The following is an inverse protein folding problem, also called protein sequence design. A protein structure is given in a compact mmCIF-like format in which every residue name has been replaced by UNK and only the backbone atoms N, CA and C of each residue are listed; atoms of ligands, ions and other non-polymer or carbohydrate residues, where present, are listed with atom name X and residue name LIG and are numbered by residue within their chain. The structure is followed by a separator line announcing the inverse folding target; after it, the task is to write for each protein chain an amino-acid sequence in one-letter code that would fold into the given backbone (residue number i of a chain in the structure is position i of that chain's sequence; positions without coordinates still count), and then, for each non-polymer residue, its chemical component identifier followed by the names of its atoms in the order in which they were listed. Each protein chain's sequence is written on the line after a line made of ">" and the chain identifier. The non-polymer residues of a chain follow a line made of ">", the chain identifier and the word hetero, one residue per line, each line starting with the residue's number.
data_IF_304829716831
#
_entry.id   IF_304829716831
#
_cell.length_a   1.000
_cell.length_b   1.000
_cell.length_c   1.000
_cell.angle_alpha   90.00
_cell.angle_beta   90.00
_cell.angle_gamma   90.00
#
_symmetry.space_group_name_H-M   'P 1'
#
loop_
_entity.id
_entity.type
_entity.pdbx_description
1 polymer ?
#
# COMPACT_ATOMS: atom_id res chain seq x y z
N UNK A 1 -5.43 6.87 18.44
CA UNK A 1 -6.30 7.96 17.43
C UNK A 1 -7.80 6.97 17.47
N UNK A 2 -7.12 6.09 16.83
CA UNK A 2 -9.06 5.63 16.23
C UNK A 2 -10.00 5.91 17.36
N UNK A 3 -9.56 5.23 18.95
CA UNK A 3 -11.09 4.95 19.48
C UNK A 3 -11.22 6.48 19.98
N UNK A 4 -10.53 7.76 19.64
CA UNK A 4 -10.84 8.79 20.18
C UNK A 4 -11.56 9.64 19.13
N UNK A 5 -11.64 9.48 17.50
CA UNK A 5 -12.40 9.43 16.36
C UNK A 5 -13.55 9.04 16.45
N UNK A 6 -13.65 7.88 16.89
CA UNK A 6 -15.01 7.03 17.04
C UNK A 6 -15.85 7.40 17.80
N UNK A 7 -15.29 7.94 19.50
CA UNK A 7 -15.95 8.67 20.06
C UNK A 7 -16.63 10.11 20.26
N UNK A 8 -15.76 10.90 19.33
CA UNK A 8 -16.30 12.28 18.89
C UNK A 8 -17.43 12.12 18.31
N UNK A 9 -17.43 11.13 16.80
CA UNK A 9 -18.32 10.84 15.60
C UNK A 9 -19.60 10.27 15.95
N UNK A 10 -19.75 9.78 17.64
CA UNK A 10 -20.53 8.59 18.13
C UNK A 10 -21.64 9.49 17.81
N UNK A 11 -23.17 9.17 17.09
CA UNK A 11 -24.51 10.03 17.39
C UNK A 11 -24.54 10.76 16.26
N UNK A 12 -23.25 11.15 15.37
CA UNK A 12 -23.75 12.14 14.78
C UNK A 12 -23.94 11.79 13.18
N UNK A 13 -25.16 12.25 12.99
CA UNK A 13 -24.97 11.94 11.47
C UNK A 13 -24.63 11.27 10.54
N UNK A 14 -23.23 11.89 9.86
CA UNK A 14 -22.45 11.22 9.03
C UNK A 14 -21.37 10.49 9.54
N UNK A 15 -22.24 8.79 9.66
CA UNK A 15 -20.92 7.59 9.73
C UNK A 15 -19.88 7.07 9.18
N UNK A 16 -19.76 8.01 7.79
CA UNK A 16 -18.88 7.85 6.82
C UNK A 16 -17.34 8.09 7.05
N UNK A 17 -17.32 9.10 7.83
CA UNK A 17 -15.89 9.49 8.27
C UNK A 17 -15.11 8.48 9.05
N UNK A 18 -16.20 7.89 10.21
CA UNK A 18 -15.11 7.25 11.01
C UNK A 18 -14.89 5.75 10.78
N UNK A 19 -15.48 5.45 9.55
CA UNK A 19 -15.14 4.41 9.18
C UNK A 19 -14.17 4.06 7.65
N UNK A 20 -14.43 5.41 6.97
CA UNK A 20 -13.23 5.76 5.99
C UNK A 20 -11.63 5.69 6.90
N UNK A 21 -11.72 6.70 8.17
CA UNK A 21 -10.40 6.59 9.10
C UNK A 21 -10.29 5.38 9.64
N UNK A 22 -11.10 4.34 10.10
CA UNK A 22 -10.94 3.01 10.20
C UNK A 22 -10.48 1.81 9.12
N UNK A 23 -10.87 1.87 8.05
CA UNK A 23 -9.73 1.39 7.13
C UNK A 23 -8.99 1.47 6.66
N UNK A 24 -8.55 2.82 6.60
CA UNK A 24 -7.44 3.58 6.23
C UNK A 24 -6.55 3.08 7.15
N UNK A 25 -7.05 3.05 8.75
CA UNK A 25 -5.94 2.99 10.00
C UNK A 25 -5.54 1.41 9.71
N UNK A 26 -6.75 0.36 9.76
CA UNK A 26 -6.21 -1.01 9.34
C UNK A 26 -5.73 -1.50 8.44
N UNK A 27 -6.02 -1.06 7.22
CA UNK A 27 -4.75 -1.05 5.89
C UNK A 27 -3.60 -0.70 6.24
N UNK A 28 -3.26 0.17 6.48
CA UNK A 28 -2.16 1.03 7.22
C UNK A 28 -1.53 -0.07 7.93
N UNK A 29 -1.91 -0.82 9.45
CA UNK A 29 -1.67 -1.63 10.19
C UNK A 29 -1.24 -3.04 9.72
N UNK A 30 -2.62 -3.14 8.59
CA UNK A 30 -2.26 -4.63 7.83
C UNK A 30 -0.65 -4.81 7.16
N UNK A 31 -0.62 -3.54 6.55
CA UNK A 31 0.70 -3.67 5.36
C UNK A 31 1.70 -3.84 6.01
N UNK A 32 1.48 -3.07 6.88
CA UNK A 32 3.27 -2.75 8.05
C UNK A 32 3.51 -4.29 8.70
N UNK A 33 1.86 -5.10 9.46
CA UNK A 33 2.07 -6.35 9.82
C UNK A 33 2.78 -7.51 8.91
N UNK A 34 2.22 -7.08 7.36
CA UNK A 34 2.83 -8.22 6.46
C UNK A 34 4.19 -7.83 5.95
N UNK A 35 4.66 -6.37 5.72
CA UNK A 35 5.89 -6.59 5.54
C UNK A 35 6.81 -6.78 6.92
N UNK A 36 6.53 -6.86 7.93
CA UNK A 36 6.99 -7.16 9.16
C UNK A 36 7.24 -8.45 9.14
N UNK A 37 6.90 -9.28 8.83
CA UNK A 37 6.52 -10.99 9.09
C UNK A 37 7.16 -11.88 7.92
N UNK A 38 7.46 -10.57 7.04
CA UNK A 38 8.23 -11.12 5.70
C UNK A 38 7.51 -11.20 4.80
N UNK A 39 7.85 -10.57 3.56
CA UNK A 39 7.65 -10.82 1.93
C UNK A 39 8.16 -11.26 1.74
N UNK A 40 8.42 -12.12 0.40
CA UNK A 40 9.15 -13.11 -0.38
C UNK A 40 9.75 -12.32 -1.31
N UNK A 41 9.62 -10.20 -1.44
CA UNK A 41 10.24 -10.05 -2.88
C UNK A 41 10.29 -8.27 -2.72
N UNK A 42 11.48 -8.31 -1.38
CA UNK A 42 12.20 -6.89 -1.13
C UNK A 42 12.75 -6.50 -2.39
N UNK A 43 12.39 -5.49 -2.72
CA UNK A 43 13.13 -4.58 -3.66
C UNK A 43 14.56 -4.27 -3.87
N UNK A 44 15.04 -5.16 -4.24
CA UNK A 44 16.71 -5.22 -3.70
C UNK A 44 17.22 -3.77 -4.47
N UNK A 45 16.69 -3.52 -5.62
CA UNK A 45 16.79 -2.29 -6.61
C UNK A 45 16.48 -1.28 -5.96
N UNK A 46 15.75 -0.80 -5.34
CA UNK A 46 15.10 0.43 -4.40
C UNK A 46 16.27 1.07 -3.65
N UNK A 47 16.73 0.20 -2.97
CA UNK A 47 17.30 0.89 -1.62
C UNK A 47 18.69 1.23 -2.15
N UNK A 48 18.98 2.86 -1.72
CA UNK A 48 20.01 3.23 -2.55
C UNK A 48 21.46 2.64 -1.21
N UNK A 49 23.01 2.64 -1.30
CA UNK A 49 23.63 2.28 -0.65
C UNK A 49 23.56 2.54 1.15
N UNK A 50 23.12 3.44 1.35
CA UNK A 50 22.85 4.20 2.37
C UNK A 50 21.76 3.36 3.38
N UNK A 51 21.37 2.49 2.66
CA UNK A 51 19.73 2.14 3.31
C UNK A 51 19.86 0.33 3.42
N UNK A 52 20.90 0.11 2.86
CA UNK A 52 21.15 -1.51 2.91
C UNK A 52 21.14 -1.78 4.18
N UNK A 53 21.72 -1.01 5.06
CA UNK A 53 21.56 -1.73 6.53
C UNK A 53 19.80 -2.09 6.93
N UNK A 54 18.96 -1.24 6.84
CA UNK A 54 17.73 -1.51 6.61
C UNK A 54 16.91 -3.19 6.15
N UNK A 55 17.67 -3.89 5.40
CA UNK A 55 17.43 -5.04 4.40
C UNK A 55 17.79 -6.58 5.99
N UNK A 56 19.08 -5.58 6.96
CA UNK A 56 19.13 -7.12 8.02
C UNK A 56 17.54 -6.82 9.25
N UNK A 57 16.54 -6.15 9.10
CA UNK A 57 15.72 -5.85 9.83
C UNK A 57 14.28 -6.47 9.05
N UNK A 58 14.59 -6.45 7.84
CA UNK A 58 13.64 -7.46 6.62
C UNK A 58 13.21 -8.43 6.69
N UNK A 59 13.10 -9.48 7.55
CA UNK A 59 13.06 -11.03 6.51
C UNK A 59 12.26 -11.33 5.49
N UNK A 60 13.44 -12.06 4.89
CA UNK A 60 12.81 -12.06 3.53
C UNK A 60 12.44 -13.87 4.15
N UNK A 61 11.18 -14.04 4.21
CA UNK A 61 10.12 -15.72 4.63
C UNK A 61 9.01 -15.91 3.25
N UNK A 62 9.31 -17.18 3.27
CA UNK A 62 7.66 -17.83 2.27
C UNK A 62 6.60 -17.57 2.56
N UNK A 63 6.05 -16.40 1.99
CA UNK A 63 4.15 -16.40 2.72
C UNK A 63 3.49 -16.71 3.86
N UNK A 64 3.56 -15.44 4.28
CA UNK A 64 2.60 -15.42 5.21
C UNK A 64 0.94 -15.54 5.88
N UNK A 65 0.58 -16.77 6.33
CA UNK A 65 -0.88 -16.41 6.39
C UNK A 65 -1.93 -15.33 6.86
N UNK A 66 -1.17 -13.79 7.28
CA UNK A 66 -2.13 -12.77 7.02
C UNK A 66 -1.92 -12.13 5.63
N UNK A 67 -1.57 -12.93 4.76
CA UNK A 67 -1.53 -12.05 3.35
C UNK A 67 -2.86 -12.13 2.49
N UNK A 68 -3.24 -13.65 2.48
CA UNK A 68 -4.51 -13.97 1.90
C UNK A 68 -6.05 -13.76 3.03
N UNK A 69 -5.71 -13.12 4.11
CA UNK A 69 -6.34 -13.28 4.78
C UNK A 69 -6.69 -11.20 5.19
N UNK A 70 -5.34 -11.07 5.21
CA UNK A 70 -5.36 -9.49 4.86
C UNK A 70 -6.26 -8.77 3.16
N UNK A 71 -6.48 -9.67 2.48
CA UNK A 71 -7.01 -9.46 0.95
C UNK A 71 -8.07 -10.04 1.16
N UNK A 72 -8.69 -10.97 1.67
CA UNK A 72 -9.86 -11.26 1.56
C UNK A 72 -10.74 -10.45 3.08
N UNK A 73 -9.87 -9.73 3.46
CA UNK A 73 -10.66 -8.44 4.57
C UNK A 73 -10.74 -7.09 3.60
N UNK A 74 -9.88 -6.99 3.08
CA UNK A 74 -9.80 -5.82 2.18
C UNK A 74 -11.10 -6.19 1.19
N UNK A 75 -11.06 -7.02 0.00
CA UNK A 75 -11.98 -7.21 -0.74
C UNK A 75 -13.31 -7.45 0.05
N UNK A 76 -13.45 -8.09 0.97
CA UNK A 76 -15.31 -7.90 1.96
C UNK A 76 -15.31 -6.62 2.25
N UNK A 77 -14.56 -5.60 2.85
CA UNK A 77 -14.92 -4.39 3.06
C UNK A 77 -15.09 -3.51 2.26
N UNK A 78 -14.61 -3.76 1.01
CA UNK A 78 -14.74 -3.23 -0.55
C UNK A 78 -16.14 -3.75 -1.23
N UNK A 79 -16.55 -4.90 -0.93
CA UNK A 79 -17.93 -5.39 -0.93
C UNK A 79 -18.71 -4.93 -0.20
N UNK A 80 -18.52 -4.94 1.26
CA UNK A 80 -19.47 -4.15 2.05
C UNK A 80 -20.11 -3.17 1.86
N UNK A 81 -18.60 -1.84 1.10
CA UNK A 81 -19.03 -0.55 1.23
C UNK A 81 -20.17 -0.39 0.26
N UNK A 82 -19.53 -1.30 -1.02
CA UNK A 82 -20.23 -1.88 -2.48
C UNK A 82 -21.79 -1.69 -2.53
N UNK A 83 -22.10 -2.46 -1.63
CA UNK A 83 -23.55 -3.10 -1.47
C UNK A 83 -24.44 -1.54 -0.29
N UNK A 84 -23.25 -1.56 0.82
CA UNK A 84 -23.83 -0.30 1.36
C UNK A 84 -24.24 1.24 0.37
N UNK A 85 -23.35 1.20 -0.60
CA UNK A 85 -23.70 2.68 -1.33
C UNK A 85 -24.68 2.14 -2.49
N UNK A 86 -25.25 0.94 -3.07
CA UNK A 86 -26.78 0.51 -3.63
C UNK A 86 -27.72 0.50 -3.04
N UNK A 87 -27.83 0.52 -1.55
CA UNK A 87 -28.46 0.85 -0.66
C UNK A 87 -29.08 1.91 -0.15
N UNK A 88 -28.54 3.21 -0.62
CA UNK A 88 -28.12 4.07 0.25
C UNK A 88 -28.42 5.28 -0.90
N UNK A 89 -28.68 6.50 -0.55
CA UNK A 89 -28.99 8.07 -1.33
C UNK A 89 -28.52 9.09 -1.20
N UNK A 90 -28.01 10.39 -1.70
CA UNK A 90 -27.40 11.36 -1.82
C UNK A 90 -26.07 10.93 -0.94
N UNK A 91 -25.95 11.63 0.28
CA UNK A 91 -23.87 11.73 0.45
C UNK A 91 -23.66 10.57 0.93
N UNK A 92 -24.54 9.87 1.64
CA UNK A 92 -24.38 8.77 2.35
C UNK A 92 -23.74 7.59 0.86
N UNK A 93 -24.50 7.69 -0.04
CA UNK A 93 -24.08 6.60 -1.18
C UNK A 93 -22.29 6.66 -1.94
N UNK A 94 -22.49 8.47 -1.95
CA UNK A 94 -21.09 8.90 -2.31
C UNK A 94 -19.63 8.65 -1.37
N UNK A 95 -20.08 8.72 0.04
CA UNK A 95 -19.32 8.82 0.88
C UNK A 95 -19.23 6.60 1.05
N UNK A 96 -19.90 5.67 0.78
CA UNK A 96 -19.96 4.39 0.54
C UNK A 96 -18.78 3.94 -0.21
N UNK A 97 -19.16 4.44 -1.86
CA UNK A 97 -18.39 4.51 -3.09
C UNK A 97 -17.21 5.04 -2.22
N UNK A 98 -16.88 6.02 -2.16
CA UNK A 98 -15.49 6.72 -1.65
C UNK A 98 -14.92 5.83 -0.85
N UNK A 99 -15.44 4.91 0.15
CA UNK A 99 -14.93 3.79 1.03
C UNK A 99 -14.25 2.47 -0.06
N UNK A 100 -15.89 2.15 -0.98
CA UNK A 100 -15.13 0.87 -1.60
C UNK A 100 -13.90 0.90 -2.26
N UNK A 101 -14.09 2.68 -3.04
CA UNK A 101 -12.49 2.25 -3.90
C UNK A 101 -11.39 2.84 -3.19
N UNK A 102 -11.26 3.26 -1.99
CA UNK A 102 -10.35 3.12 -1.07
C UNK A 102 -10.05 1.84 -0.32
N UNK A 103 -10.89 0.53 -0.21
CA UNK A 103 -10.83 -0.44 -0.07
C UNK A 103 -9.92 -1.36 -1.09
N UNK A 104 -10.64 -0.84 -2.16
CA UNK A 104 -9.70 -1.53 -3.66
C UNK A 104 -8.12 -1.08 -3.73
N UNK A 105 -8.42 0.26 -3.32
CA UNK A 105 -6.80 0.76 -3.46
C UNK A 105 -6.15 -0.56 -2.16
N UNK A 106 -6.22 -0.08 -1.46
CA UNK A 106 -5.62 -0.60 -0.35
C UNK A 106 -5.58 -2.55 -0.34
N UNK A 107 -6.54 -3.00 -1.15
CA UNK A 107 -6.41 -4.81 -1.30
C UNK A 107 -4.70 -4.32 -2.47
N UNK A 108 -4.95 -3.15 -3.62
CA UNK A 108 -4.06 -3.28 -4.97
C UNK A 108 -2.20 -3.22 -4.25
N UNK A 109 -2.43 -2.03 -3.22
CA UNK A 109 -1.12 -2.20 -2.18
C UNK A 109 -0.82 -3.53 -1.63
N UNK A 110 -1.86 -4.20 -1.07
CA UNK A 110 -1.29 -5.84 -0.76
C UNK A 110 -0.91 -6.28 -1.59
N UNK A 111 -1.28 -6.56 -3.16
CA UNK A 111 -0.98 -7.09 -4.21
C UNK A 111 -0.03 -6.56 -4.66
N UNK A 112 0.67 -5.02 -4.19
CA UNK A 112 2.46 -4.86 -4.73
C UNK A 112 3.26 -5.55 -4.06
N UNK A 113 2.50 -5.78 -2.10
CA UNK A 113 3.50 -6.32 -1.46
C UNK A 113 3.60 -7.98 -2.26
N UNK A 114 3.19 -8.33 -2.73
CA UNK A 114 3.49 -10.16 -2.86
C UNK A 114 3.75 -10.13 -4.62
N UNK A 115 3.18 -9.13 -5.51
CA UNK A 115 3.84 -9.29 -6.43
C UNK A 115 5.14 -8.82 -7.06
N UNK A 116 6.31 -9.64 -7.36
CA UNK A 116 7.73 -9.07 -7.72
C UNK A 116 7.78 -7.97 -8.82
N UNK A 117 6.89 -7.14 -8.98
CA UNK A 117 7.30 -5.83 -9.62
C UNK A 117 8.06 -5.21 -9.28
N UNK A 118 9.49 -4.86 -10.37
CA UNK A 118 10.42 -3.97 -10.65
C UNK A 118 9.79 -2.87 -10.18
N UNK A 119 9.82 -2.05 -8.70
CA UNK A 119 8.96 -0.83 -8.91
C UNK A 119 10.32 0.45 -9.67
N UNK A 120 11.39 -0.18 -10.08
CA UNK A 120 12.46 0.55 -10.60
C UNK A 120 12.10 0.99 -12.04
N UNK A 121 11.31 -0.45 -12.63
CA UNK A 121 10.70 0.29 -14.28
C UNK A 121 9.41 0.81 -14.10
N UNK A 122 8.92 0.98 -13.39
CA UNK A 122 7.32 1.68 -13.19
C UNK A 122 7.80 3.01 -13.15
N UNK A 123 8.69 2.94 -11.86
CA UNK A 123 9.32 4.48 -11.62
C UNK A 123 10.37 5.06 -12.55
N UNK A 124 10.73 4.45 -13.46
CA UNK A 124 12.04 4.87 -14.40
C UNK A 124 12.06 6.36 -15.14
N UNK A 125 11.05 6.47 -15.53
CA UNK A 125 10.66 7.37 -15.85
C UNK A 125 10.36 8.96 -14.97
N UNK A 126 10.02 8.51 -13.68
CA UNK A 126 10.36 9.40 -12.65
C UNK A 126 11.77 9.65 -12.11
N UNK A 127 12.71 8.71 -12.49
CA UNK A 127 13.74 8.81 -11.67
C UNK A 127 15.23 8.63 -13.06
N UNK A 128 14.41 9.61 -14.24
CA UNK A 128 14.86 10.29 -15.21
C UNK A 128 15.61 11.78 -14.90
N UNK A 129 16.73 11.79 -14.20
CA UNK A 129 17.03 13.26 -14.17
C UNK A 129 18.64 12.47 -13.54
N UNK A 130 19.71 12.21 -14.32
CA UNK A 130 21.32 12.31 -15.08
C UNK A 130 22.01 11.58 -13.70
N UNK A 131 21.86 11.43 -13.02
CA UNK A 131 22.72 11.23 -11.58
C UNK A 131 22.72 9.65 -10.97
N UNK A 132 21.76 8.78 -11.52
CA UNK A 132 22.33 7.86 -11.12
C UNK A 132 22.56 7.27 -12.52
N UNK A 133 22.91 7.29 -13.56
CA UNK A 133 23.98 6.55 -14.66
C UNK A 133 25.14 7.13 -14.27
N UNK A 134 25.93 8.16 -13.65
CA UNK A 134 26.58 8.61 -12.88
C UNK A 134 26.98 8.27 -11.81
N UNK A 135 26.04 7.85 -10.84
CA UNK A 135 26.50 7.19 -9.56
C UNK A 135 26.71 5.85 -9.74
N UNK A 136 26.20 4.70 -10.78
CA UNK A 136 26.16 4.15 -11.74
C UNK A 136 28.17 3.41 -11.96
N UNK A 137 28.68 4.94 -12.25
CA UNK A 137 30.53 4.11 -12.65
C UNK A 137 30.53 3.52 -13.77
N UNK A 138 29.53 3.84 -15.13
CA UNK A 138 29.84 3.11 -16.14
C UNK A 138 30.61 3.90 -16.97
N UNK A 139 32.06 4.66 -16.81
CA UNK A 139 32.84 5.18 -17.90
C UNK A 139 32.57 4.96 -19.50
N UNK A 140 31.53 5.38 -19.75
CA UNK A 140 31.49 5.51 -21.27
C UNK A 140 32.86 5.67 -21.92
N UNK A 141 34.09 4.73 -22.05
CA UNK A 141 34.89 4.85 -22.73
C UNK A 141 34.57 5.11 -24.36
N UNK A 142 34.59 6.17 -24.54
CA UNK A 142 34.07 6.79 -25.61
C UNK A 142 35.35 7.07 -27.11
N UNK A 143 36.59 5.72 -26.57
CA UNK A 143 37.77 5.64 -27.65
C UNK A 143 37.23 4.49 -28.44
N UNK A 144 36.60 4.18 -29.37
CA UNK A 144 36.38 3.39 -30.70
C UNK A 144 36.87 4.80 -31.68
N UNK A 145 37.97 4.78 -31.93
CA UNK A 145 38.42 5.06 -32.93
C UNK A 145 39.95 4.38 -33.51
#
# INVERSE_FOLDING_TARGET
>A
TLVALVALTWGQPNAVAPLTFGLLFAMRLSAKFNLYLGVPNLSDEVFPAHLAHLKSYFRTAPMNWLFPLSIVGGVGAAVMAWRGAELSAGGTAAGMTLLAGLAVLGVTEHLFLVLPLRDGRLFAWALHGDKAVRAAGIEFDGRRR
#
